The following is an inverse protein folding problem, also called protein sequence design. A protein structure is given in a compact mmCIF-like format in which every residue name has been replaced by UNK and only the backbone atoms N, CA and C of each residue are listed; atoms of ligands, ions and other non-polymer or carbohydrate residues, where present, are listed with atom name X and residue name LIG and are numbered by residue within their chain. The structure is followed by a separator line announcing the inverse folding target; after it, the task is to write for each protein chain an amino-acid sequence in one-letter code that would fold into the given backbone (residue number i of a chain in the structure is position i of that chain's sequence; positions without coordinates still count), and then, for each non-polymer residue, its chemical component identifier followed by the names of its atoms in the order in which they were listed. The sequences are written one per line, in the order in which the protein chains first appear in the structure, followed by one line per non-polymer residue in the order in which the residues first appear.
data_IF_174810209009
#
_entry.id   IF_174810209009
#
_cell.length_a   1.000
_cell.length_b   1.000
_cell.length_c   1.000
_cell.angle_alpha   90.00
_cell.angle_beta   90.00
_cell.angle_gamma   90.00
#
_symmetry.space_group_name_H-M   'P 1'
#
loop_
_entity.id
_entity.type
_entity.pdbx_description
1 polymer ?
#
# COMPACT_ATOMS: atom_id res chain seq x y z
N UNK A 1 -0.30 -14.92 22.58
CA UNK A 1 -2.03 -14.56 21.94
C UNK A 1 -1.45 -13.16 21.61
N UNK A 2 -1.17 -13.13 20.61
CA UNK A 2 -0.78 -11.81 19.51
C UNK A 2 -1.64 -11.42 18.18
N UNK A 3 -2.68 -12.74 18.10
CA UNK A 3 -3.48 -12.31 17.04
C UNK A 3 -5.53 -11.95 17.33
N UNK A 4 -5.40 -11.49 18.87
CA UNK A 4 -6.88 -11.19 19.35
C UNK A 4 -6.76 -9.40 18.85
N UNK A 5 -5.86 -8.67 19.24
CA UNK A 5 -5.71 -7.57 19.09
C UNK A 5 -6.01 -6.97 17.34
N UNK A 6 -5.62 -7.13 16.39
CA UNK A 6 -6.12 -6.66 15.06
C UNK A 6 -7.21 -6.67 14.76
N UNK A 7 -8.27 -7.05 15.23
CA UNK A 7 -9.58 -7.05 14.87
C UNK A 7 -10.75 -5.63 15.27
N UNK A 8 -9.97 -5.19 16.50
CA UNK A 8 -10.12 -3.57 17.12
C UNK A 8 -10.21 -2.20 16.46
N UNK A 9 -9.47 -2.37 15.62
CA UNK A 9 -8.80 -1.20 15.04
C UNK A 9 -9.94 -0.92 13.55
N UNK A 10 -11.02 -0.67 13.87
CA UNK A 10 -12.04 -0.21 12.43
C UNK A 10 -12.01 1.14 13.04
N UNK A 11 -11.50 1.81 12.34
CA UNK A 11 -11.22 2.99 12.22
C UNK A 11 -12.53 3.59 12.87
N UNK A 12 -12.83 4.76 13.48
CA UNK A 12 -14.17 5.76 13.70
C UNK A 12 -15.01 5.30 12.39
N UNK A 13 -16.23 5.08 12.73
CA UNK A 13 -17.39 5.60 11.52
C UNK A 13 -17.71 6.80 11.17
N UNK A 14 -16.86 7.38 10.85
CA UNK A 14 -17.68 8.85 10.54
C UNK A 14 -18.85 9.08 9.57
N UNK A 15 -18.90 8.04 9.37
CA UNK A 15 -20.02 8.31 8.17
C UNK A 15 -21.67 8.03 8.79
N UNK A 16 -21.21 6.66 9.49
CA UNK A 16 -22.67 6.39 10.67
C UNK A 16 -22.56 7.45 11.97
N UNK A 17 -21.73 8.10 11.96
CA UNK A 17 -21.50 9.49 13.35
C UNK A 17 -22.66 10.44 12.43
N UNK A 18 -21.97 11.04 11.30
CA UNK A 18 -22.57 12.28 10.43
C UNK A 18 -23.57 11.81 9.95
N UNK A 19 -24.23 10.72 9.74
CA UNK A 19 -25.45 10.63 9.42
C UNK A 19 -26.94 10.90 10.67
N UNK A 20 -26.14 10.28 11.58
CA UNK A 20 -26.90 10.24 13.16
C UNK A 20 -27.16 11.66 13.32
N UNK A 21 -25.78 12.45 13.16
CA UNK A 21 -26.26 14.42 13.59
C UNK A 21 -26.82 14.65 12.73
N UNK A 22 -27.03 14.06 11.28
CA UNK A 22 -28.16 14.88 10.48
C UNK A 22 -29.94 14.77 10.51
N UNK A 23 -29.20 13.41 10.91
CA UNK A 23 -31.19 13.15 11.30
C UNK A 23 -31.85 13.56 12.10
N UNK A 24 -30.98 13.94 13.49
CA UNK A 24 -30.73 14.79 14.86
C UNK A 24 -31.24 16.14 14.18
N UNK A 25 -30.47 16.82 13.29
CA UNK A 25 -30.97 18.29 12.88
C UNK A 25 -31.97 18.07 12.07
N UNK A 26 -32.60 17.18 11.33
CA UNK A 26 -34.08 17.21 10.85
C UNK A 26 -35.17 17.18 11.89
N UNK A 27 -35.13 16.55 13.24
CA UNK A 27 -35.49 16.52 14.05
C UNK A 27 -35.86 17.79 15.04
N UNK A 28 -34.69 18.61 15.18
CA UNK A 28 -34.87 19.62 15.90
C UNK A 28 -35.88 20.67 15.14
N UNK A 29 -36.47 21.28 15.77
CA UNK A 29 -37.52 22.64 15.54
C UNK A 29 -37.17 23.39 14.57
N UNK A 30 -37.63 24.26 13.82
CA UNK A 30 -37.39 24.96 13.17
C UNK A 30 -37.47 26.66 14.26
N UNK A 31 -37.68 26.96 14.87
CA UNK A 31 -37.15 27.90 15.90
C UNK A 31 -36.19 27.40 16.96
N UNK A 32 -35.34 26.40 17.30
CA UNK A 32 -34.12 26.47 17.37
C UNK A 32 -32.96 26.74 16.75
N UNK A 33 -32.75 28.10 16.28
CA UNK A 33 -31.86 28.67 15.48
C UNK A 33 -30.21 28.06 15.52
N UNK A 34 -30.23 28.53 17.07
CA UNK A 34 -28.91 28.47 17.31
C UNK A 34 -28.39 27.30 17.79
N UNK A 35 -29.02 26.17 18.01
CA UNK A 35 -28.87 24.90 18.36
C UNK A 35 -28.70 24.20 17.06
N UNK A 36 -29.44 24.62 15.86
CA UNK A 36 -29.62 24.11 14.62
C UNK A 36 -28.24 24.43 14.29
N UNK A 37 -27.58 25.64 14.08
CA UNK A 37 -26.20 26.07 13.67
C UNK A 37 -25.40 25.55 14.55
N UNK A 38 -25.02 25.44 15.63
CA UNK A 38 -23.94 24.70 16.61
C UNK A 38 -23.67 23.15 16.19
N UNK A 39 -25.03 22.56 16.07
CA UNK A 39 -24.67 20.58 15.56
C UNK A 39 -24.05 21.17 13.85
N UNK A 40 -24.94 22.01 12.81
CA UNK A 40 -24.40 22.14 11.71
C UNK A 40 -22.90 22.16 11.77
N UNK A 41 -22.62 23.45 12.53
CA UNK A 41 -20.84 23.18 12.58
C UNK A 41 -19.96 22.31 13.10
N UNK A 42 -20.70 21.45 14.19
CA UNK A 42 -20.05 19.93 14.52
C UNK A 42 -20.19 19.07 13.60
N UNK A 43 -21.18 18.90 12.34
CA UNK A 43 -21.12 18.11 10.97
C UNK A 43 -20.44 18.23 10.34
N UNK A 44 -19.66 19.50 10.21
CA UNK A 44 -19.32 20.34 8.89
C UNK A 44 -17.50 19.82 9.55
N UNK A 45 -17.46 19.89 10.92
CA UNK A 45 -15.89 19.61 11.46
C UNK A 45 -15.64 18.42 11.26
N UNK A 46 -16.82 17.33 11.57
CA UNK A 46 -16.46 15.40 11.07
C UNK A 46 -16.43 15.70 9.80
N UNK A 47 -17.46 16.30 8.85
CA UNK A 47 -16.77 16.06 7.02
C UNK A 47 -15.48 16.65 6.84
N UNK A 48 -14.69 17.23 7.66
CA UNK A 48 -13.81 17.94 7.37
C UNK A 48 -12.95 16.63 7.70
N UNK A 49 -12.63 16.15 8.85
CA UNK A 49 -11.77 14.81 9.61
C UNK A 49 -11.97 13.84 8.26
N UNK A 50 -13.16 13.40 7.88
CA UNK A 50 -13.03 12.33 6.84
C UNK A 50 -12.70 12.98 5.78
N UNK A 51 -12.78 14.23 5.03
CA UNK A 51 -12.11 14.35 3.86
C UNK A 51 -10.35 14.11 4.17
N UNK A 52 -10.28 14.73 5.29
CA UNK A 52 -8.34 14.64 5.46
C UNK A 52 -7.95 13.36 5.70
N UNK A 53 -8.88 12.46 6.92
CA UNK A 53 -8.49 10.93 6.43
C UNK A 53 -7.84 10.28 5.00
N UNK A 54 -9.58 10.39 4.46
CA UNK A 54 -9.64 10.22 3.18
C UNK A 54 -8.33 10.19 2.52
N UNK A 55 -8.16 11.70 2.44
CA UNK A 55 -6.67 12.30 1.77
C UNK A 55 -5.70 11.85 1.79
N UNK A 56 -5.39 11.71 3.12
CA UNK A 56 -4.07 10.91 4.01
C UNK A 56 -3.97 9.62 3.72
N UNK A 57 -5.35 8.46 3.64
CA UNK A 57 -5.23 7.37 2.89
C UNK A 57 -4.79 7.23 1.35
N UNK A 58 -5.51 8.11 0.55
CA UNK A 58 -4.88 8.42 -1.24
C UNK A 58 -3.40 8.57 -0.64
N UNK A 59 -3.03 9.79 -0.08
CA UNK A 59 -1.43 9.96 -0.10
C UNK A 59 -0.67 8.82 0.07
N UNK A 60 -0.56 8.11 1.33
CA UNK A 60 -0.23 6.86 1.29
C UNK A 60 -0.36 6.03 0.61
N UNK A 61 -1.39 5.62 -0.16
CA UNK A 61 -1.33 4.80 -1.51
C UNK A 61 -0.29 5.53 -2.59
N UNK A 62 -0.65 6.69 -2.74
CA UNK A 62 0.28 7.25 -3.90
C UNK A 62 1.82 7.13 -3.49
N UNK A 63 2.04 7.24 -2.49
CA UNK A 63 3.87 7.23 -2.14
C UNK A 63 4.13 5.58 -2.19
N UNK A 64 2.86 4.75 -1.72
CA UNK A 64 2.90 3.39 -1.69
C UNK A 64 3.29 3.20 -3.20
N UNK A 65 2.39 3.07 -4.04
CA UNK A 65 2.55 3.31 -5.64
C UNK A 65 4.04 4.00 -6.08
N UNK A 66 4.00 5.21 -6.27
CA UNK A 66 5.67 5.92 -6.30
C UNK A 66 7.00 4.71 -5.82
N UNK A 67 6.75 3.78 -4.70
CA UNK A 67 7.83 2.97 -4.36
C UNK A 67 7.79 1.98 -5.18
N UNK A 68 6.50 1.43 -6.13
CA UNK A 68 6.56 0.63 -6.49
C UNK A 68 7.82 0.77 -8.00
N UNK A 69 7.51 1.93 -8.27
CA UNK A 69 8.63 2.64 -9.11
C UNK A 69 9.93 2.14 -9.32
N UNK A 70 10.33 2.06 -8.02
CA UNK A 70 12.13 1.85 -7.84
C UNK A 70 12.94 0.62 -7.75
N UNK A 71 11.60 -0.63 -7.76
CA UNK A 71 12.32 -1.79 -7.65
C UNK A 71 12.96 -2.19 -8.49
N UNK A 72 12.32 -2.11 -9.90
CA UNK A 72 13.11 -2.44 -10.92
C UNK A 72 14.72 -1.77 -10.99
N UNK A 73 15.39 -0.78 -10.64
CA UNK A 73 16.38 -0.37 -10.48
C UNK A 73 17.25 -0.77 -9.18
N UNK A 74 17.06 -1.26 -8.17
CA UNK A 74 17.82 -2.20 -7.04
C UNK A 74 17.12 -3.17 -7.67
N UNK A 75 16.90 -3.66 -8.55
CA UNK A 75 17.41 -5.70 -9.00
C UNK A 75 18.29 -5.34 -9.71
N UNK A 76 18.50 -4.01 -10.87
CA UNK A 76 18.87 -3.95 -11.51
C UNK A 76 20.96 -3.60 -11.22
N UNK A 77 20.52 -2.75 -10.11
CA UNK A 77 21.42 -2.36 -9.13
C UNK A 77 22.61 -3.97 -8.77
N UNK A 78 21.71 -4.71 -8.12
CA UNK A 78 22.16 -5.67 -7.10
C UNK A 78 22.81 -6.69 -8.38
N UNK A 79 22.37 -6.78 -9.89
CA UNK A 79 22.36 -7.53 -10.89
C UNK A 79 23.96 -6.96 -11.42
N UNK A 80 24.17 -5.82 -11.47
CA UNK A 80 25.87 -5.07 -11.93
C UNK A 80 26.55 -5.57 -11.14
N UNK A 81 26.20 -5.26 -9.56
CA UNK A 81 27.17 -4.92 -8.78
C UNK A 81 27.47 -7.04 -8.53
N UNK A 82 26.70 -8.06 -8.40
CA UNK A 82 27.00 -9.02 -8.72
C UNK A 82 27.52 -9.26 -9.63
N UNK A 83 27.60 -9.02 -11.55
CA UNK A 83 27.95 -9.39 -12.44
C UNK A 83 29.57 -8.53 -11.90
N UNK A 84 29.76 -7.92 -11.30
CA UNK A 84 31.18 -7.10 -11.50
C UNK A 84 31.90 -7.73 -10.30
N UNK A 85 31.38 -8.40 -9.10
CA UNK A 85 31.89 -9.13 -8.49
C UNK A 85 32.75 -10.74 -8.86
N UNK A 86 31.45 -10.92 -9.72
CA UNK A 86 32.27 -12.17 -10.16
C UNK A 86 33.13 -12.02 -11.64
N UNK A 87 32.99 -10.99 -12.12
CA UNK A 87 34.18 -10.61 -13.18
C UNK A 87 35.26 -10.28 -12.49
N UNK A 88 35.43 -10.28 -11.22
CA UNK A 88 36.42 -9.75 -10.60
C UNK A 88 37.75 -10.54 -10.19
N UNK A 89 36.20 -11.65 -9.82
CA UNK A 89 37.19 -12.88 -9.19
C UNK A 89 37.34 -14.02 -9.45
N UNK A 90 37.45 -14.02 -10.40
CA UNK A 90 37.73 -15.26 -11.62
C UNK A 90 39.25 -15.39 -12.26
N UNK A 91 39.82 -16.05 -11.82
CA UNK A 91 41.07 -16.64 -12.79
C UNK A 91 40.42 -17.87 -14.03
N UNK A 92 40.73 -16.58 -14.95
CA UNK A 92 40.38 -16.54 -16.41
C UNK A 92 41.19 -18.10 -17.42
N UNK A 93 41.45 -19.04 -16.75
CA UNK A 93 42.38 -19.36 -16.63
C UNK A 93 41.69 -21.00 -17.30
N UNK A 94 40.35 -21.50 -16.73
CA UNK A 94 39.71 -23.16 -16.97
C UNK A 94 39.08 -22.32 -17.98
N UNK A 95 38.83 -23.69 -18.87
CA UNK A 95 38.37 -23.45 -19.83
C UNK A 95 36.60 -23.66 -19.48
N UNK A 96 35.88 -24.39 -18.70
CA UNK A 96 34.76 -24.49 -18.27
C UNK A 96 33.85 -23.47 -17.95
N UNK A 97 34.59 -22.70 -17.11
CA UNK A 97 34.54 -21.07 -16.25
C UNK A 97 33.22 -20.29 -17.39
N UNK A 98 33.37 -20.34 -17.91
CA UNK A 98 32.47 -19.22 -19.02
C UNK A 98 30.59 -19.57 -18.95
N UNK A 99 30.55 -21.13 -19.09
CA UNK A 99 29.63 -21.98 -19.20
C UNK A 99 29.02 -22.05 -17.58
N UNK A 100 29.34 -22.42 -16.89
CA UNK A 100 28.82 -22.49 -15.71
C UNK A 100 28.38 -20.35 -14.91
N UNK A 101 29.43 -19.93 -15.24
CA UNK A 101 29.02 -18.52 -14.88
C UNK A 101 27.80 -18.14 -15.51
N UNK A 102 27.55 -18.25 -17.07
CA UNK A 102 26.13 -18.22 -17.64
C UNK A 102 25.03 -18.59 -16.60
N UNK A 103 25.07 -20.42 -16.70
CA UNK A 103 24.36 -20.74 -15.84
C UNK A 103 23.82 -20.49 -14.94
N UNK A 104 24.52 -19.89 -13.79
CA UNK A 104 24.31 -19.14 -12.39
C UNK A 104 23.75 -17.91 -12.81
N UNK A 105 24.00 -17.20 -13.20
CA UNK A 105 23.45 -16.14 -13.74
C UNK A 105 21.49 -16.15 -14.66
N UNK A 106 21.85 -17.06 -15.34
CA UNK A 106 20.41 -17.54 -15.57
C UNK A 106 19.66 -17.87 -14.58
N UNK A 107 20.23 -18.50 -13.69
CA UNK A 107 19.25 -19.38 -12.68
C UNK A 107 19.10 -18.35 -11.81
N UNK A 108 19.87 -17.58 -11.19
CA UNK A 108 19.48 -16.24 -10.41
C UNK A 108 18.43 -15.81 -10.86
N UNK A 109 18.44 -14.69 -11.81
CA UNK A 109 17.15 -14.17 -13.27
C UNK A 109 16.06 -15.21 -13.01
N UNK A 110 15.87 -16.54 -13.59
CA UNK A 110 14.80 -17.33 -13.05
C UNK A 110 14.45 -17.24 -12.02
N UNK A 111 15.00 -17.67 -11.14
CA UNK A 111 15.00 -17.26 -9.49
C UNK A 111 14.06 -15.73 -9.36
N UNK A 112 14.76 -14.83 -9.64
CA UNK A 112 14.55 -13.62 -9.54
C UNK A 112 12.96 -13.15 -9.71
N UNK A 113 12.80 -13.29 -11.22
CA UNK A 113 11.76 -13.61 -12.25
C UNK A 113 10.70 -14.01 -11.52
N UNK A 114 10.68 -15.39 -10.60
CA UNK A 114 9.66 -15.84 -10.32
C UNK A 114 9.55 -15.60 -8.60
N UNK A 115 10.38 -14.98 -8.40
CA UNK A 115 9.66 -14.75 -6.68
C UNK A 115 9.01 -13.35 -7.00
N UNK A 116 9.40 -12.23 -8.21
CA UNK A 116 8.38 -11.35 -8.30
C UNK A 116 7.67 -11.56 -8.51
N UNK A 117 7.20 -12.29 -9.76
CA UNK A 117 5.91 -12.70 -9.81
C UNK A 117 5.14 -13.22 -9.32
N UNK A 118 5.70 -14.12 -7.97
CA UNK A 118 4.76 -14.52 -6.84
C UNK A 118 4.58 -13.49 -5.91
N UNK A 119 4.91 -12.35 -5.45
CA UNK A 119 4.71 -10.85 -4.76
C UNK A 119 4.17 -9.95 -5.25
N UNK A 120 3.74 -10.30 -6.85
CA UNK A 120 2.99 -9.23 -7.25
C UNK A 120 1.49 -10.44 -7.33
N UNK A 121 1.50 -11.23 -7.83
CA UNK A 121 0.09 -12.31 -8.25
C UNK A 121 -0.34 -11.83 -6.02
N UNK A 122 0.65 -12.15 -5.20
CA UNK A 122 -0.07 -12.14 -4.15
C UNK A 122 -0.38 -10.46 -3.56
N UNK A 123 0.05 -9.81 -4.22
CA UNK A 123 -0.38 -8.42 -3.91
C UNK A 123 -1.33 -7.71 -4.56
N UNK A 124 -1.52 -8.24 -6.29
CA UNK A 124 -2.55 -7.91 -6.79
C UNK A 124 -4.22 -8.41 -6.14
N UNK A 125 -4.04 -9.98 -5.60
CA UNK A 125 -4.98 -10.79 -5.68
C UNK A 125 -5.41 -10.23 -4.05
N UNK A 126 -4.57 -9.07 -3.18
CA UNK A 126 -5.02 -8.16 -1.63
C UNK A 126 -5.73 -6.78 -2.59
N UNK A 127 -5.10 -6.53 -3.44
CA UNK A 127 -5.76 -5.15 -3.98
C UNK A 127 -7.09 -5.65 -4.79
N UNK A 128 -7.51 -6.64 -5.26
CA UNK A 128 -8.97 -7.07 -5.99
C UNK A 128 -9.93 -7.34 -4.69
N UNK A 129 -9.57 -8.16 -3.56
CA UNK A 129 -9.93 -7.86 -2.34
C UNK A 129 -11.05 -6.97 -2.05
N UNK A 130 -10.18 -5.76 -1.74
CA UNK A 130 -10.65 -4.54 -1.92
C UNK A 130 -11.87 -3.58 -2.37
N UNK A 131 -11.84 -4.05 -3.82
CA UNK A 131 -12.57 -3.11 -5.00
C UNK A 131 -14.21 -4.37 -5.04
N UNK A 132 -14.23 -5.48 -4.39
CA UNK A 132 -15.62 -6.01 -4.36
C UNK A 132 -16.48 -5.86 -3.29
N UNK A 133 -16.37 -4.94 -2.84
CA UNK A 133 -17.47 -4.06 -1.61
C UNK A 133 -17.89 -2.83 -2.49
N UNK A 134 -18.89 -3.04 -3.24
CA UNK A 134 -19.49 -1.74 -3.81
C UNK A 134 -20.95 -2.71 -3.80
#
# INVERSE_FOLDING_TARGET
MLAIAAGQFRGPDFRGLIKQDMDLLERLPPEAAERRAELQRTIDARIDELIEASDRGRAMRKAAVSYRGNWRDIVLLLCAVLFTIVWWDVSHSRSNWLPTFILLILLTVVTAVYALRGVARASVTMIRRRGGRQ
#
